data_IF_814437810208
#
_entry.id   IF_814437810208
#
_cell.length_a   1.000
_cell.length_b   1.000
_cell.length_c   1.000
_cell.angle_alpha   90.00
_cell.angle_beta   90.00
_cell.angle_gamma   90.00
#
_symmetry.space_group_name_H-M   'P 1'
#
loop_
_entity.id
_entity.type
_entity.pdbx_description
1 polymer ?
#
# COMPACT_ATOMS: atom_id res chain seq x y z
N UNK A 1 -0.25 13.30 13.32
CA UNK A 1 0.39 13.00 12.07
C UNK A 1 1.84 12.63 12.24
N UNK A 2 2.29 11.32 11.38
CA UNK A 2 3.12 10.30 12.11
C UNK A 2 3.84 10.84 10.51
N UNK A 3 4.69 11.66 10.64
CA UNK A 3 5.93 12.17 9.50
C UNK A 3 6.02 10.43 8.84
N UNK A 4 5.53 10.35 8.16
CA UNK A 4 5.89 9.54 6.38
C UNK A 4 7.64 9.12 6.54
N UNK A 5 8.35 8.38 7.29
CA UNK A 5 9.82 7.69 7.00
C UNK A 5 9.94 7.43 5.37
N UNK A 6 11.22 8.51 5.02
CA UNK A 6 11.72 8.24 3.56
C UNK A 6 12.41 7.26 4.20
N UNK A 7 12.13 5.61 3.22
CA UNK A 7 13.57 4.40 2.96
C UNK A 7 14.44 4.47 2.52
N UNK A 8 14.54 5.10 1.75
CA UNK A 8 15.58 6.03 0.63
C UNK A 8 16.07 6.75 1.17
N UNK A 9 17.78 6.40 1.53
CA UNK A 9 18.94 7.30 2.19
C UNK A 9 18.81 8.28 0.98
N UNK A 10 19.41 10.01 1.03
CA UNK A 10 19.90 10.22 0.44
C UNK A 10 19.51 10.47 -0.86
N UNK A 11 17.78 10.50 -0.92
CA UNK A 11 17.30 10.24 -2.30
C UNK A 11 17.34 11.38 -3.44
N UNK A 12 17.95 12.59 -2.81
CA UNK A 12 18.36 13.88 -3.60
C UNK A 12 20.12 14.13 -3.18
N UNK A 13 20.37 13.33 -3.21
CA UNK A 13 22.17 12.95 -3.57
C UNK A 13 22.61 14.31 -2.87
N UNK A 14 22.14 15.12 -2.06
CA UNK A 14 23.01 15.78 -0.99
C UNK A 14 24.01 15.60 -0.46
N UNK A 15 24.08 14.54 -0.23
CA UNK A 15 25.40 13.91 0.71
C UNK A 15 26.07 13.07 -0.42
N UNK A 16 26.18 13.13 -1.77
CA UNK A 16 26.83 12.35 -2.35
C UNK A 16 26.07 10.97 -2.65
N UNK A 17 26.97 9.73 -2.62
CA UNK A 17 26.35 8.75 -2.76
C UNK A 17 26.10 7.96 -1.90
N UNK A 18 25.82 8.37 -0.80
CA UNK A 18 26.02 7.82 0.53
C UNK A 18 24.70 6.17 0.46
N UNK A 19 24.45 5.21 0.88
CA UNK A 19 23.90 4.06 0.50
C UNK A 19 23.61 3.92 -0.45
N UNK A 20 24.31 4.34 -1.52
CA UNK A 20 24.32 4.14 -2.95
C UNK A 20 25.40 3.08 -3.57
N UNK A 21 25.00 1.84 -4.30
CA UNK A 21 25.97 1.47 -5.23
C UNK A 21 26.02 1.68 -6.58
N UNK A 22 26.92 1.85 -7.15
CA UNK A 22 27.06 2.11 -8.29
C UNK A 22 27.90 1.33 -9.65
N UNK A 23 27.34 1.13 -10.53
CA UNK A 23 27.40 -0.35 -11.59
C UNK A 23 29.26 0.23 -12.06
N UNK A 24 29.17 1.66 -12.22
CA UNK A 24 30.40 2.18 -13.02
C UNK A 24 30.53 4.00 -13.16
N UNK A 25 29.79 4.30 -14.01
CA UNK A 25 30.11 5.39 -14.42
C UNK A 25 28.49 6.86 -14.08
N UNK A 26 28.38 6.97 -12.84
CA UNK A 26 27.58 8.06 -12.58
C UNK A 26 28.32 8.78 -11.67
N UNK A 27 27.56 10.16 -11.90
CA UNK A 27 28.05 11.79 -11.68
C UNK A 27 26.74 12.47 -10.13
N UNK A 28 27.09 12.83 -9.45
CA UNK A 28 26.21 13.60 -8.84
C UNK A 28 26.79 15.47 -9.45
N UNK A 29 25.87 16.21 -9.95
CA UNK A 29 25.65 17.46 -9.95
C UNK A 29 25.13 18.32 -8.92
N UNK A 30 25.98 19.49 -9.29
CA UNK A 30 25.55 20.38 -8.08
C UNK A 30 25.30 21.78 -9.32
N UNK A 31 23.78 22.49 -8.89
CA UNK A 31 23.17 23.26 -10.07
C UNK A 31 22.29 22.71 -10.74
N UNK A 32 20.89 23.38 -10.75
CA UNK A 32 20.08 22.62 -11.74
C UNK A 32 18.99 21.38 -11.34
N UNK A 33 19.03 20.81 -9.97
CA UNK A 33 18.42 20.13 -9.99
C UNK A 33 16.83 20.12 -9.57
N UNK A 34 16.09 19.06 -9.39
CA UNK A 34 14.82 19.22 -9.88
C UNK A 34 14.01 19.96 -8.85
N UNK A 35 14.43 20.86 -7.51
CA UNK A 35 13.79 21.86 -6.71
C UNK A 35 15.00 23.45 -7.14
N UNK A 36 15.85 23.39 -8.59
CA UNK A 36 16.73 24.41 -7.95
C UNK A 36 17.97 24.03 -7.73
N UNK A 37 18.43 24.77 -7.33
CA UNK A 37 20.19 24.94 -7.05
C UNK A 37 20.44 23.93 -5.85
N UNK A 38 19.84 22.25 -6.25
CA UNK A 38 20.33 21.10 -5.35
C UNK A 38 20.67 19.85 -6.54
N UNK A 39 21.47 18.75 -5.60
CA UNK A 39 21.98 18.14 -6.07
C UNK A 39 21.19 17.08 -6.90
N UNK A 40 21.68 16.53 -8.09
CA UNK A 40 21.03 15.62 -8.94
C UNK A 40 22.07 14.29 -9.21
N UNK A 41 21.81 13.49 -9.63
CA UNK A 41 22.09 12.10 -10.26
C UNK A 41 22.01 11.95 -11.42
N UNK A 42 23.17 12.09 -12.58
CA UNK A 42 23.50 11.73 -13.40
C UNK A 42 23.45 10.39 -13.76
N UNK A 43 22.88 9.16 -14.65
CA UNK A 43 23.21 8.04 -14.90
C UNK A 43 23.66 7.95 -16.16
N UNK A 44 24.54 7.63 -16.66
CA UNK A 44 25.22 7.27 -18.17
C UNK A 44 24.36 6.01 -18.16
N UNK A 45 24.77 5.62 -20.33
CA UNK A 45 23.94 4.62 -20.61
C UNK A 45 24.31 3.13 -19.49
N UNK A 46 23.67 2.36 -20.05
CA UNK A 46 24.54 1.11 -19.56
C UNK A 46 24.70 1.05 -18.00
N UNK A 47 24.83 1.77 -16.97
CA UNK A 47 25.16 2.18 -15.56
C UNK A 47 24.02 2.05 -14.77
N UNK A 48 24.04 1.90 -13.83
CA UNK A 48 22.90 1.44 -12.96
C UNK A 48 23.37 2.29 -11.35
N UNK A 49 22.60 2.43 -10.67
CA UNK A 49 22.55 2.72 -8.98
C UNK A 49 21.54 1.84 -8.33
N UNK A 50 22.09 1.60 -7.26
CA UNK A 50 21.48 0.80 -6.41
C UNK A 50 21.16 0.97 -4.99
N UNK A 51 20.40 1.29 -4.41
CA UNK A 51 19.92 0.76 -2.82
C UNK A 51 19.46 0.00 -2.16
N UNK A 52 20.29 -0.54 -1.28
CA UNK A 52 19.37 -2.04 -0.45
C UNK A 52 18.83 -1.63 1.00
N UNK A 53 17.82 -2.26 0.92
CA UNK A 53 16.93 -1.54 2.42
C UNK A 53 16.33 -2.91 2.63
N UNK A 54 15.70 -2.55 3.70
CA UNK A 54 14.61 -3.92 4.51
C UNK A 54 13.20 -3.07 4.15
N UNK A 55 12.07 -3.80 4.02
CA UNK A 55 10.60 -3.30 3.56
C UNK A 55 9.62 -4.49 4.58
N UNK A 56 8.91 -3.89 5.20
CA UNK A 56 7.48 -4.78 5.49
C UNK A 56 6.87 -6.01 4.71
N UNK A 57 6.59 -6.78 5.26
CA UNK A 57 5.32 -7.52 4.43
C UNK A 57 3.97 -7.03 4.64
N UNK A 58 3.67 -7.52 3.56
CA UNK A 58 2.18 -6.89 2.75
C UNK A 58 1.74 -5.70 3.09
N UNK A 59 2.68 -4.86 2.78
CA UNK A 59 2.52 -3.73 2.84
C UNK A 59 2.76 -2.54 1.63
N UNK A 60 1.80 -1.50 1.34
CA UNK A 60 1.82 -0.86 0.72
C UNK A 60 2.71 0.16 0.53
N UNK A 61 3.75 0.32 -0.45
CA UNK A 61 4.68 1.49 -0.27
C UNK A 61 4.26 2.42 -1.91
N UNK A 62 4.40 3.62 -1.78
CA UNK A 62 4.67 4.88 -2.68
C UNK A 62 5.66 5.47 -3.00
N UNK A 63 6.20 4.90 -4.30
CA UNK A 63 8.19 5.70 -4.98
C UNK A 63 7.36 6.93 -5.07
N UNK A 64 7.87 7.48 -5.06
CA UNK A 64 8.26 9.12 -6.24
C UNK A 64 9.81 9.86 -6.26
N UNK A 65 9.84 9.80 -7.73
CA UNK A 65 10.88 10.71 -8.19
C UNK A 65 11.15 11.53 -8.82
N UNK A 66 12.03 12.72 -9.32
CA UNK A 66 12.29 13.20 -10.14
C UNK A 66 13.15 12.69 -11.16
N UNK A 67 12.89 12.93 -12.71
CA UNK A 67 13.16 12.58 -13.68
C UNK A 67 13.09 13.35 -14.62
N UNK A 68 14.56 13.51 -15.46
CA UNK A 68 14.63 14.12 -16.97
C UNK A 68 15.42 13.79 -17.91
N UNK A 69 15.55 13.79 -19.10
CA UNK A 69 16.16 13.30 -20.42
C UNK A 69 15.66 12.70 -21.36
N UNK A 70 16.43 12.41 -22.37
CA UNK A 70 15.61 11.29 -23.37
C UNK A 70 15.87 10.25 -23.28
N UNK A 71 16.59 9.88 -22.61
CA UNK A 71 16.38 8.33 -22.22
C UNK A 71 15.84 7.89 -21.37
N UNK A 72 15.32 6.82 -21.91
CA UNK A 72 14.05 5.88 -20.87
C UNK A 72 15.38 5.11 -19.69
N UNK A 73 14.92 5.43 -18.62
CA UNK A 73 15.14 4.68 -17.47
C UNK A 73 14.53 3.25 -17.00
N UNK A 74 15.25 2.42 -16.67
CA UNK A 74 14.12 1.25 -15.92
C UNK A 74 14.22 1.21 -14.42
N UNK A 75 13.28 1.26 -13.89
CA UNK A 75 13.20 1.44 -12.23
C UNK A 75 12.47 -0.37 -12.11
N UNK A 76 13.32 -0.79 -11.12
CA UNK A 76 12.63 -2.09 -10.56
C UNK A 76 12.95 -1.99 -8.90
N UNK A 77 12.01 -2.60 -8.35
CA UNK A 77 12.35 -3.19 -6.92
C UNK A 77 11.93 -4.43 -6.80
N UNK A 78 12.99 -5.00 -6.41
CA UNK A 78 12.40 -6.46 -6.04
C UNK A 78 13.24 -6.73 -4.58
N UNK A 79 12.78 -8.05 -4.09
CA UNK A 79 13.52 -8.62 -2.87
C UNK A 79 14.57 -9.29 -3.43
N UNK A 80 16.19 -9.50 -2.89
CA UNK A 80 17.09 -10.17 -3.54
C UNK A 80 17.21 -11.40 -2.55
N UNK A 81 16.77 -11.47 -1.00
CA UNK A 81 17.08 -12.68 -0.40
C UNK A 81 16.04 -12.12 0.62
N UNK A 82 15.15 -13.84 1.07
CA UNK A 82 15.99 -15.05 0.72
C UNK A 82 15.46 -15.96 -0.81
N UNK A 83 14.33 -15.11 -1.22
CA UNK A 83 13.86 -15.58 -2.50
C UNK A 83 13.63 -14.61 -3.67
N UNK A 84 14.12 -14.74 -4.97
CA UNK A 84 13.83 -13.30 -5.81
C UNK A 84 12.36 -12.89 -5.81
N UNK A 85 12.01 -11.86 -5.44
CA UNK A 85 10.28 -11.54 -6.19
C UNK A 85 10.84 -10.21 -6.63
N UNK A 86 9.99 -10.07 -7.94
CA UNK A 86 9.76 -8.59 -8.01
C UNK A 86 8.66 -7.99 -7.76
N UNK A 87 8.81 -6.86 -7.11
CA UNK A 87 7.35 -6.07 -6.61
C UNK A 87 6.96 -5.32 -8.02
N UNK A 88 8.02 -4.67 -8.59
CA UNK A 88 7.90 -3.76 -9.20
C UNK A 88 9.15 -3.88 -10.57
N UNK A 89 8.75 -4.20 -11.59
CA UNK A 89 9.29 -4.63 -12.75
C UNK A 89 9.44 -4.21 -14.13
N UNK A 90 10.72 -3.38 -14.10
CA UNK A 90 10.98 -2.86 -15.86
C UNK A 90 10.06 -1.60 -15.95
N UNK A 91 9.52 -0.98 -15.04
CA UNK A 91 8.84 0.42 -15.36
C UNK A 91 9.60 1.49 -16.21
N UNK A 92 9.55 1.69 -17.10
CA UNK A 92 10.17 2.59 -18.05
C UNK A 92 10.20 4.28 -17.54
N UNK A 93 10.75 5.01 -17.35
CA UNK A 93 10.81 6.71 -17.15
C UNK A 93 10.39 7.11 -18.52
N UNK A 94 8.88 8.38 -18.49
CA UNK A 94 8.81 9.06 -19.26
C UNK A 94 9.84 10.05 -20.35
N UNK A 95 9.96 10.00 -21.42
CA UNK A 95 10.91 10.42 -21.92
C UNK A 95 10.66 12.51 -21.43
N UNK A 96 11.11 13.27 -20.94
CA UNK A 96 10.92 14.27 -21.01
C UNK A 96 12.56 14.81 -20.72
N UNK A 97 12.64 16.12 -21.72
CA UNK A 97 13.33 16.82 -21.68
C UNK A 97 13.72 17.73 -20.25
N UNK A 98 12.49 18.26 -19.54
CA UNK A 98 12.61 19.00 -18.61
C UNK A 98 12.29 18.12 -16.94
N UNK A 99 12.52 18.43 -15.84
CA UNK A 99 12.16 17.75 -15.12
C UNK A 99 10.72 17.53 -14.64
N UNK A 100 10.54 16.44 -14.34
CA UNK A 100 9.23 15.96 -13.98
C UNK A 100 8.91 15.01 -13.15
N UNK A 101 7.79 14.72 -12.30
CA UNK A 101 7.70 13.83 -10.96
C UNK A 101 6.83 12.30 -11.63
N UNK A 102 7.50 11.58 -11.23
CA UNK A 102 7.19 10.10 -11.21
C UNK A 102 6.63 9.26 -10.15
N UNK A 103 5.24 8.88 -9.95
CA UNK A 103 4.95 8.44 -8.79
C UNK A 103 3.97 6.85 -9.26
N UNK A 104 4.43 5.94 -8.23
CA UNK A 104 4.46 4.54 -8.66
C UNK A 104 3.84 3.94 -7.41
N UNK A 105 2.77 2.96 -7.15
CA UNK A 105 2.61 2.10 -6.02
C UNK A 105 2.83 0.65 -6.40
N UNK A 106 3.32 -0.36 -5.35
CA UNK A 106 3.28 -1.76 -5.11
C UNK A 106 3.51 -1.97 -3.84
N UNK A 107 2.62 -3.09 -3.59
CA UNK A 107 2.23 -3.90 -2.36
C UNK A 107 3.71 -5.28 -2.44
N UNK A 108 3.73 -4.94 -1.19
CA UNK A 108 5.14 -6.59 -0.88
C UNK A 108 4.57 -7.88 -0.91
N UNK A 109 5.04 -8.82 -0.61
CA UNK A 109 4.61 -10.13 -0.24
C UNK A 109 4.19 -10.49 0.79
N UNK A 110 4.00 -11.84 1.68
CA UNK A 110 4.36 -12.29 2.65
C UNK A 110 5.45 -12.61 3.37
N UNK A 111 6.35 -12.88 2.54
CA UNK A 111 7.76 -13.07 2.97
C UNK A 111 8.57 -11.85 2.17
N UNK A 112 9.13 -11.47 3.16
CA UNK A 112 10.12 -10.07 2.84
C UNK A 112 11.25 -10.22 3.20
N UNK A 113 12.46 -9.80 2.53
CA UNK A 113 13.87 -9.48 2.80
C UNK A 113 14.38 -9.01 2.50
N UNK A 114 15.85 -8.83 2.39
CA UNK A 114 16.60 -7.81 1.48
C UNK A 114 16.48 -7.46 0.48
N UNK A 115 15.91 -5.98 0.09
CA UNK A 115 15.36 -5.36 -1.18
C UNK A 115 16.26 -4.65 -1.62
N UNK A 116 16.42 -4.47 -3.20
CA UNK A 116 17.02 -3.63 -3.88
C UNK A 116 16.15 -2.88 -4.48
N UNK A 117 16.51 -1.63 -4.78
CA UNK A 117 15.74 -0.75 -5.27
C UNK A 117 16.79 -0.40 -6.55
N UNK A 118 16.32 -0.28 -7.72
CA UNK A 118 17.40 0.02 -8.69
C UNK A 118 16.84 0.97 -9.91
N UNK A 119 17.47 1.77 -10.33
CA UNK A 119 17.42 2.52 -11.33
C UNK A 119 18.58 2.49 -12.43
N UNK A 120 18.44 1.70 -13.58
CA UNK A 120 19.15 1.34 -14.57
C UNK A 120 18.82 2.28 -15.92
N UNK A 121 19.70 3.29 -16.51
CA UNK A 121 19.67 3.48 -18.42
C UNK A 121 20.52 2.21 -18.67
N UNK A 122 19.32 1.59 -19.85
CA UNK A 122 19.54 0.50 -21.16
C UNK A 122 20.59 1.74 -21.80
N UNK A 123 21.54 0.60 -23.09
CA UNK A 123 21.94 1.19 -24.01
C UNK A 123 21.04 1.54 -24.98
N UNK A 124 21.42 2.97 -25.22
CA UNK A 124 21.01 3.73 -26.68
C UNK A 124 21.45 4.05 -27.06
N UNK A 125 21.50 4.22 -28.67
CA UNK A 125 21.91 4.24 -30.10
C UNK A 125 22.40 6.51 -29.68
N UNK A 126 21.92 6.92 -29.28
CA UNK A 126 21.99 8.18 -28.82
C UNK A 126 23.06 8.43 -27.78
N UNK A 127 23.38 7.66 -27.07
CA UNK A 127 24.28 7.65 -25.69
C UNK A 127 23.85 8.45 -24.91
N UNK A 128 22.86 9.15 -24.65
CA UNK A 128 21.77 9.81 -24.11
C UNK A 128 21.67 9.54 -22.39
N UNK A 129 22.26 10.42 -21.13
CA UNK A 129 22.12 9.81 -19.59
C UNK A 129 20.82 10.08 -19.66
N UNK A 130 19.88 9.61 -18.35
CA UNK A 130 19.28 10.11 -17.44
C UNK A 130 19.70 11.02 -15.99
N UNK A 131 18.94 11.85 -15.79
CA UNK A 131 18.99 12.65 -14.52
C UNK A 131 17.82 12.27 -13.32
N UNK A 132 18.25 12.26 -12.00
CA UNK A 132 17.44 11.50 -11.55
C UNK A 132 17.28 12.73 -9.86
N UNK A 133 16.44 12.43 -9.57
CA UNK A 133 16.32 13.01 -8.19
C UNK A 133 15.16 12.86 -7.04
N UNK A 134 15.53 13.78 -5.81
CA UNK A 134 14.11 13.66 -5.05
C UNK A 134 13.48 12.61 -5.21
N UNK A 135 14.22 11.24 -4.48
CA UNK A 135 13.83 9.87 -4.84
C UNK A 135 13.11 9.70 -3.47
N UNK A 136 12.00 9.16 -2.95
CA UNK A 136 11.53 8.73 -2.07
C UNK A 136 10.75 7.43 -2.11
N UNK A 137 10.67 6.91 -1.38
CA UNK A 137 9.68 5.99 -0.96
C UNK A 137 9.24 5.56 0.16
N UNK A 138 8.13 5.60 0.54
CA UNK A 138 7.13 5.95 1.81
C UNK A 138 6.02 4.51 2.20
N UNK A 139 6.19 4.01 3.25
CA UNK A 139 4.96 3.39 3.37
C UNK A 139 3.65 4.34 2.99
N UNK A 140 2.61 3.84 2.71
CA UNK A 140 1.09 3.88 2.20
C UNK A 140 -0.01 3.42 3.22
N UNK A 141 -0.28 3.92 4.45
CA UNK A 141 -0.59 3.51 5.54
C UNK A 141 -2.34 3.04 5.06
N UNK A 142 -2.46 1.54 5.73
CA UNK A 142 -4.27 1.30 4.86
C UNK A 142 -4.89 2.02 5.92
N UNK A 143 -5.57 3.40 5.38
CA UNK A 143 -6.56 3.56 5.98
C UNK A 143 -8.11 2.79 5.73
N UNK A 144 -8.05 2.23 7.32
CA UNK A 144 -9.75 1.75 6.76
C UNK A 144 -10.45 2.51 7.40
N UNK A 145 -11.99 2.73 6.94
CA UNK A 145 -13.52 3.00 7.53
C UNK A 145 -14.04 2.15 8.19
N UNK A 146 -14.21 2.38 9.79
CA UNK A 146 -15.26 2.05 10.55
C UNK A 146 -16.57 1.94 10.02
N UNK A 147 -17.25 0.56 10.13
CA UNK A 147 -19.01 0.91 9.53
C UNK A 147 -19.57 2.02 10.84
N UNK A 148 -20.58 2.41 10.22
CA UNK A 148 -21.28 3.38 11.34
C UNK A 148 -21.84 2.76 12.30
N UNK A 149 -22.92 1.91 11.97
CA UNK A 149 -23.55 1.01 12.81
C UNK A 149 -23.47 -0.52 12.09
N UNK A 150 -23.82 -1.79 12.77
CA UNK A 150 -23.95 -3.27 13.02
C UNK A 150 -25.23 -3.18 13.96
N UNK A 151 -26.54 -4.30 12.93
CA UNK A 151 -27.50 -4.88 13.64
C UNK A 151 -27.25 -6.34 13.53
N UNK A 152 -28.41 -6.86 14.12
CA UNK A 152 -29.01 -8.36 14.27
C UNK A 152 -30.37 -8.58 13.94
N UNK A 153 -30.80 -8.67 13.19
CA UNK A 153 -32.35 -9.13 12.97
C UNK A 153 -32.82 -10.40 12.81
N UNK A 154 -33.94 -10.47 13.61
CA UNK A 154 -34.68 -11.91 13.46
C UNK A 154 -35.32 -11.83 12.50
N UNK A 155 -35.16 -13.06 11.07
CA UNK A 155 -35.88 -12.88 10.09
C UNK A 155 -36.91 -14.19 10.01
N UNK A 156 -37.05 -14.68 11.04
CA UNK A 156 -37.96 -15.68 11.17
C UNK A 156 -38.57 -15.95 13.13
N UNK A 157 -39.29 -15.79 13.34
CA UNK A 157 -39.90 -16.26 14.49
C UNK A 157 -39.94 -17.60 14.68
N UNK A 158 -39.97 -18.29 13.74
CA UNK A 158 -39.88 -19.77 14.15
C UNK A 158 -38.73 -20.79 14.18
N UNK A 159 -37.58 -19.97 14.08
CA UNK A 159 -36.35 -20.14 13.37
C UNK A 159 -35.26 -19.28 14.13
N UNK A 160 -34.33 -19.21 14.51
CA UNK A 160 -33.34 -19.20 15.15
C UNK A 160 -32.27 -18.77 13.99
N UNK A 161 -33.12 -17.59 13.00
CA UNK A 161 -32.12 -17.19 11.67
C UNK A 161 -32.17 -15.93 11.96
N UNK A 162 -31.38 -15.50 11.75
CA UNK A 162 -30.76 -13.99 11.94
C UNK A 162 -29.96 -13.67 10.36
N UNK A 163 -29.99 -12.10 10.37
CA UNK A 163 -29.64 -11.20 9.63
C UNK A 163 -28.60 -10.46 9.93
N UNK A 164 -27.35 -10.35 10.07
CA UNK A 164 -26.32 -9.25 10.40
C UNK A 164 -26.30 -8.08 8.94
N UNK A 165 -26.51 -7.05 9.80
CA UNK A 165 -26.76 -5.85 8.62
C UNK A 165 -25.27 -4.96 9.06
N UNK A 166 -24.82 -4.71 8.34
CA UNK A 166 -23.71 -3.59 8.70
C UNK A 166 -23.93 -1.84 7.35
N UNK A 167 -23.98 -0.72 8.45
CA UNK A 167 -23.76 0.21 7.54
C UNK A 167 -22.30 0.76 7.13
N UNK A 168 -21.93 0.87 6.34
CA UNK A 168 -20.40 1.48 6.48
C UNK A 168 -20.18 2.97 5.96
N UNK A 169 -19.28 3.62 5.67
CA UNK A 169 -18.74 4.99 5.48
C UNK A 169 -18.54 5.41 4.12
N UNK A 170 -18.98 6.34 3.51
CA UNK A 170 -18.79 6.55 2.36
C UNK A 170 -16.85 6.72 1.60
N UNK A 171 -16.49 6.56 2.81
CA UNK A 171 -14.78 7.20 2.53
C UNK A 171 -13.89 5.67 3.02
N UNK A 172 -14.61 4.52 2.83
CA UNK A 172 -14.15 3.22 2.46
C UNK A 172 -12.69 3.10 1.51
N UNK A 173 -11.87 3.04 2.01
CA UNK A 173 -10.56 2.99 0.47
C UNK A 173 -10.60 1.44 -0.38
N UNK A 174 -10.63 1.84 -1.32
CA UNK A 174 -10.68 0.99 -2.09
C UNK A 174 -9.90 -0.24 -1.69
N UNK A 175 -10.62 -1.32 -1.92
CA UNK A 175 -9.70 -2.84 -1.71
C UNK A 175 -10.26 -3.33 -0.60
N UNK A 176 -11.06 -2.42 0.53
CA UNK A 176 -11.75 -2.75 1.92
C UNK A 176 -12.89 -3.33 1.94
N UNK A 177 -12.66 -4.79 2.06
CA UNK A 177 -13.70 -5.67 2.62
C UNK A 177 -14.53 -5.96 4.05
N UNK A 178 -15.22 -6.07 4.44
CA UNK A 178 -15.91 -6.00 5.79
C UNK A 178 -15.71 -7.25 6.06
N UNK A 179 -15.15 -8.21 7.01
CA UNK A 179 -15.28 -9.81 7.63
C UNK A 179 -15.93 -9.72 8.73
N UNK A 180 -16.28 -11.00 8.90
CA UNK A 180 -17.24 -10.91 10.38
C UNK A 180 -16.79 -12.38 10.79
N UNK A 181 -16.34 -12.58 11.96
CA UNK A 181 -15.86 -13.67 12.57
C UNK A 181 -16.97 -13.83 13.75
N UNK A 182 -17.23 -15.09 14.25
CA UNK A 182 -17.73 -15.39 15.54
C UNK A 182 -17.04 -16.86 16.14
N UNK A 183 -16.74 -16.20 17.49
CA UNK A 183 -15.85 -16.69 18.33
C UNK A 183 -15.02 -16.73 17.83
N UNK A 184 -13.95 -16.09 16.80
CA UNK A 184 -12.82 -16.24 16.53
C UNK A 184 -12.92 -17.14 14.83
N UNK A 185 -14.12 -17.51 14.50
CA UNK A 185 -14.45 -18.01 13.38
C UNK A 185 -14.61 -17.25 12.31
N UNK A 186 -14.35 -16.79 10.95
CA UNK A 186 -15.06 -16.67 10.08
C UNK A 186 -16.41 -17.02 9.42
N UNK A 187 -17.30 -16.33 9.75
CA UNK A 187 -18.57 -16.64 9.07
C UNK A 187 -18.88 -16.08 7.96
N UNK A 188 -18.91 -15.13 7.40
CA UNK A 188 -18.97 -13.96 6.01
C UNK A 188 -18.03 -12.86 5.91
N UNK A 189 -18.16 -12.21 4.73
CA UNK A 189 -17.59 -11.18 4.24
C UNK A 189 -18.93 -10.45 3.52
N UNK A 190 -18.53 -8.89 3.32
CA UNK A 190 -18.90 -8.16 2.65
C UNK A 190 -18.25 -6.55 2.18
N UNK A 191 -18.55 -6.40 0.92
CA UNK A 191 -17.90 -5.35 0.60
C UNK A 191 -18.19 -3.56 1.40
N UNK A 192 -17.16 -3.01 1.27
CA UNK A 192 -17.96 -1.57 1.58
C UNK A 192 -18.15 -0.90 0.98
N UNK A 193 -19.64 -0.64 1.06
CA UNK A 193 -20.26 -0.04 -0.43
C UNK A 193 -20.27 1.39 0.66
N UNK A 194 -20.98 2.43 -0.07
CA UNK A 194 -20.88 3.91 0.20
C UNK A 194 -21.65 4.17 1.04
N UNK A 195 -21.63 5.40 0.83
CA UNK A 195 -23.06 6.36 1.83
C UNK A 195 -24.36 6.17 1.42
N UNK A 196 -25.02 5.91 2.64
CA UNK A 196 -26.36 5.44 2.68
C UNK A 196 -26.95 4.13 1.92
N UNK A 197 -25.79 2.94 1.39
CA UNK A 197 -25.73 1.91 0.90
C UNK A 197 -25.72 1.00 2.64
N UNK A 198 -26.24 -0.21 3.19
CA UNK A 198 -26.33 -1.37 4.20
C UNK A 198 -26.40 -2.39 2.89
N UNK A 199 -25.21 -3.48 3.61
CA UNK A 199 -25.00 -4.09 3.16
C UNK A 199 -25.89 -5.91 4.19
N UNK A 200 -26.37 -6.65 3.45
CA UNK A 200 -26.89 -7.32 4.01
C UNK A 200 -26.17 -8.74 4.29
N UNK A 201 -26.33 -9.76 5.38
CA UNK A 201 -25.74 -11.00 5.40
C UNK A 201 -26.53 -11.89 5.13
N UNK A 202 -26.35 -13.20 4.15
CA UNK A 202 -27.39 -14.09 4.05
C UNK A 202 -28.10 -14.76 5.79
N UNK A 203 -29.21 -15.38 5.59
CA UNK A 203 -29.35 -15.53 7.01
C UNK A 203 -28.67 -16.36 7.63
N UNK A 204 -28.50 -16.89 8.81
CA UNK A 204 -27.68 -17.97 9.56
C UNK A 204 -28.43 -18.03 10.92
N UNK A 205 -28.92 -19.86 11.08
CA UNK A 205 -28.79 -20.36 12.30
C UNK A 205 -28.03 -20.46 13.38
N UNK A 206 -28.54 -20.39 14.58
CA UNK A 206 -27.86 -21.01 15.54
C UNK A 206 -26.99 -19.94 16.67
N UNK A 207 -26.64 -18.53 16.04
CA UNK A 207 -26.27 -17.55 16.78
C UNK A 207 -27.37 -17.70 18.15
N UNK A 208 -26.34 -17.41 19.38
CA UNK A 208 -26.95 -17.76 21.15
C UNK A 208 -26.30 -17.04 21.99
N UNK A 209 -26.69 -16.67 23.14
CA UNK A 209 -26.55 -15.64 23.90
C UNK A 209 -24.54 -16.40 24.60
N UNK A 210 -23.67 -15.41 24.66
CA UNK A 210 -22.51 -15.47 24.92
C UNK A 210 -21.50 -15.81 23.73
N UNK A 211 -22.05 -15.65 22.51
CA UNK A 211 -21.25 -15.38 20.91
C UNK A 211 -20.69 -14.00 20.90
N UNK A 212 -19.54 -13.84 20.37
CA UNK A 212 -18.60 -12.81 20.40
C UNK A 212 -18.36 -12.58 18.85
N UNK A 213 -18.76 -11.48 18.63
CA UNK A 213 -18.86 -10.94 17.05
C UNK A 213 -17.54 -9.83 16.75
N UNK A 214 -16.81 -10.06 15.64
CA UNK A 214 -15.82 -9.56 15.19
C UNK A 214 -15.83 -8.84 13.94
N UNK A 215 -16.00 -7.34 13.72
CA UNK A 215 -15.92 -6.75 12.54
C UNK A 215 -14.22 -6.42 12.30
N UNK A 216 -13.95 -6.47 10.91
CA UNK A 216 -12.56 -6.76 10.42
C UNK A 216 -12.39 -6.51 8.99
N UNK A 217 -11.63 -4.90 9.18
CA UNK A 217 -11.32 -5.07 7.42
C UNK A 217 -10.35 -5.60 7.08
N UNK A 218 -11.02 -6.30 5.78
CA UNK A 218 -9.48 -6.19 4.95
C UNK A 218 -9.53 -5.95 4.13
N UNK A 219 -8.23 -6.17 3.81
CA UNK A 219 -7.04 -5.09 2.99
C UNK A 219 -7.13 -6.20 1.84
N UNK A 220 -7.76 -6.41 0.41
CA UNK A 220 -7.81 -7.45 -0.84
C UNK A 220 -6.38 -7.08 -1.35
N UNK A 221 -5.91 -5.68 -1.24
CA UNK A 221 -4.58 -5.99 -1.71
C UNK A 221 -3.44 -6.49 -1.20
N UNK A 222 -3.68 -6.49 -0.04
CA UNK A 222 -2.47 -7.03 0.88
C UNK A 222 -2.36 -7.96 1.55
N UNK A 223 -4.03 -8.59 1.88
CA UNK A 223 -4.47 -9.73 2.65
C UNK A 223 -4.23 -9.49 4.21
N UNK A 224 -4.04 -8.17 4.72
CA UNK A 224 -3.84 -7.57 6.22
C UNK A 224 -5.29 -7.58 6.69
N UNK A 225 -5.88 -7.78 8.01
CA UNK A 225 -6.95 -7.78 8.34
C UNK A 225 -6.84 -6.83 9.64
N UNK A 226 -7.50 -5.79 10.34
CA UNK A 226 -7.51 -4.35 11.27
C UNK A 226 -9.09 -5.46 11.90
N UNK A 227 -8.90 -5.77 13.51
CA UNK A 227 -9.84 -5.29 13.85
C UNK A 227 -10.84 -4.08 13.95
N UNK A 228 -11.99 -3.47 13.51
CA UNK A 228 -13.00 -2.48 13.63
C UNK A 228 -13.34 -2.28 14.83
N UNK A 229 -14.58 -3.73 15.37
CA UNK A 229 -15.02 -3.40 16.48
C UNK A 229 -15.26 -5.21 17.20
N UNK A 230 -15.77 -5.56 18.58
CA UNK A 230 -16.20 -6.52 19.03
C UNK A 230 -17.11 -6.29 19.34
N UNK A 231 -18.32 -6.99 19.45
CA UNK A 231 -19.45 -6.89 20.29
C UNK A 231 -19.95 -8.31 20.72
N UNK A 232 -20.88 -8.18 21.26
CA UNK A 232 -21.49 -9.76 21.96
C UNK A 232 -22.64 -9.95 21.43
N UNK A 233 -23.70 -11.13 21.10
CA UNK A 233 -24.86 -11.34 20.82
C UNK A 233 -26.00 -10.72 21.55
N UNK A 234 -25.89 -10.48 22.90
CA UNK A 234 -26.71 -9.66 23.38
C UNK A 234 -26.47 -8.26 22.83
N UNK A 235 -25.49 -7.53 22.93
CA UNK A 235 -25.64 -6.18 22.38
C UNK A 235 -26.32 -6.26 21.38
N UNK A 236 -25.80 -6.87 20.34
CA UNK A 236 -26.60 -6.90 18.58
C UNK A 236 -28.12 -6.86 18.67
N UNK A 237 -28.44 -7.96 20.16
CA UNK A 237 -29.97 -7.98 19.93
C UNK A 237 -30.52 -6.64 20.73
N UNK A 238 -30.05 -6.51 21.81
CA UNK A 238 -30.69 -5.37 22.94
C UNK A 238 -30.99 -4.14 22.40
N UNK A 239 -30.37 -4.00 21.65
CA UNK A 239 -30.59 -2.65 21.44
C UNK A 239 -30.93 -1.65 19.89
N UNK A 240 -30.65 -3.41 18.89
CA UNK A 240 -31.31 -3.35 17.80
C UNK A 240 -30.48 -2.46 16.64
N UNK A 241 -29.38 -2.02 17.23
CA UNK A 241 -28.29 -1.27 16.49
C UNK A 241 -27.23 -1.22 17.59
N UNK A 242 -26.10 -1.51 17.14
CA UNK A 242 -24.66 -1.52 17.65
C UNK A 242 -24.00 -0.09 17.16
N UNK A 243 -23.70 1.05 17.24
CA UNK A 243 -22.77 2.54 16.95
C UNK A 243 -21.72 2.22 16.94
N UNK A 244 -20.56 2.09 16.14
CA UNK A 244 -19.11 2.14 16.35
C UNK A 244 -18.66 3.27 16.38
N UNK A 245 -18.27 3.61 17.43
CA UNK A 245 -17.30 4.57 17.55
C UNK A 245 -15.44 4.60 17.03
#
# INVERSE_FOLDING_TARGET
MSTESNIIIDGGFEEGFDGWVLSSQSSIFVEDGATGNNHFCRIEPTNTITQYFTIEPETTYRLTLAVRGEAKGNVTISQTYPTHTSFMSNINTNLNVEWHREEYAFTTSADTGRTAFRISVPWNSTNTPMDIDLISLVEVPFEYSKPLWVNMTNVSSDSNFFQLNIMTRSDAPEGQINRIYRNGNYVTQMDAVGPDDFNQTGGYSSFAAGDVFQFRAYNSLTGKEYLLCETTYEQLTASGVFNIE
#
